data_IF_131831688246
#
_entry.id   IF_131831688246
#
_cell.length_a   1.000
_cell.length_b   1.000
_cell.length_c   1.000
_cell.angle_alpha   90.00
_cell.angle_beta   90.00
_cell.angle_gamma   90.00
#
_symmetry.space_group_name_H-M   'P 1'
#
loop_
_entity.id
_entity.type
_entity.pdbx_description
1 polymer ?
#
# COMPACT_ATOMS: atom_id res chain seq x y z
N UNK A 1 12.19 33.90 -10.50
CA UNK A 1 11.18 32.28 -11.61
C UNK A 1 12.03 32.14 -12.97
N UNK A 2 12.88 30.92 -12.68
CA UNK A 2 14.11 30.39 -13.70
C UNK A 2 12.85 28.82 -14.31
N UNK A 3 12.38 29.13 -15.23
CA UNK A 3 11.74 27.78 -16.07
C UNK A 3 12.50 27.05 -16.59
N UNK A 4 12.71 26.12 -15.80
CA UNK A 4 13.70 24.83 -16.54
C UNK A 4 12.78 23.72 -17.41
N UNK A 5 12.73 23.93 -18.31
CA UNK A 5 12.08 22.97 -18.80
C UNK A 5 12.62 21.80 -19.19
N UNK A 6 12.93 20.53 -18.24
CA UNK A 6 13.59 19.88 -17.83
C UNK A 6 12.81 18.71 -18.79
N UNK A 7 14.07 18.71 -19.87
CA UNK A 7 14.01 17.35 -20.87
C UNK A 7 14.35 15.91 -20.26
N UNK A 8 13.50 15.40 -20.38
CA UNK A 8 13.07 14.15 -19.61
C UNK A 8 14.53 13.54 -20.53
N UNK A 9 15.52 13.10 -20.14
CA UNK A 9 16.70 12.42 -20.56
C UNK A 9 16.38 10.73 -20.46
N UNK A 10 16.05 10.23 -21.58
CA UNK A 10 15.60 8.74 -21.50
C UNK A 10 17.11 7.48 -21.08
N UNK A 11 17.06 6.89 -20.20
CA UNK A 11 18.06 6.20 -19.13
C UNK A 11 18.39 5.48 -20.95
N UNK A 12 19.93 4.49 -20.48
CA UNK A 12 20.38 3.62 -21.36
C UNK A 12 19.77 2.22 -22.28
N UNK A 13 19.86 2.22 -23.20
CA UNK A 13 18.73 0.99 -23.82
C UNK A 13 19.09 -0.24 -23.09
N UNK A 14 18.12 -1.02 -22.66
CA UNK A 14 18.09 -2.45 -21.93
C UNK A 14 18.25 -3.51 -23.62
N UNK A 15 18.22 -4.56 -22.47
CA UNK A 15 18.30 -6.07 -23.97
C UNK A 15 17.39 -5.52 -24.95
N UNK A 16 17.51 -5.84 -26.17
CA UNK A 16 16.30 -5.02 -27.05
C UNK A 16 15.47 -6.31 -26.80
N UNK A 17 15.85 -7.84 -26.74
CA UNK A 17 14.71 -8.42 -26.90
C UNK A 17 13.58 -8.56 -25.85
N UNK A 18 14.10 -7.70 -25.01
CA UNK A 18 13.56 -7.35 -23.22
C UNK A 18 12.44 -6.58 -23.18
N UNK A 19 12.96 -5.30 -23.56
CA UNK A 19 12.14 -4.34 -24.65
C UNK A 19 11.15 -4.65 -25.04
N UNK A 20 11.02 -5.42 -26.29
CA UNK A 20 10.12 -5.80 -27.42
C UNK A 20 9.14 -6.60 -26.94
N UNK A 21 10.02 -7.39 -25.25
CA UNK A 21 8.85 -8.50 -24.46
C UNK A 21 8.02 -7.24 -23.51
N UNK A 22 8.31 -6.52 -23.25
CA UNK A 22 7.61 -5.83 -22.30
C UNK A 22 6.91 -4.64 -22.41
N UNK A 23 7.12 -4.17 -24.17
CA UNK A 23 6.64 -3.07 -24.75
C UNK A 23 5.14 -4.14 -25.19
N UNK A 24 5.29 -5.65 -25.81
CA UNK A 24 3.78 -5.85 -26.10
C UNK A 24 2.96 -6.04 -24.69
N UNK A 25 3.89 -6.92 -23.85
CA UNK A 25 2.96 -7.22 -22.60
C UNK A 25 2.52 -5.32 -22.11
N UNK A 26 2.89 -4.19 -22.00
CA UNK A 26 2.59 -3.03 -21.62
C UNK A 26 1.59 -2.60 -22.79
N UNK A 27 1.70 -2.59 -23.75
CA UNK A 27 0.35 -2.75 -24.58
C UNK A 27 -0.68 -3.63 -24.54
N UNK A 28 -0.81 -4.80 -24.45
CA UNK A 28 -2.06 -5.94 -24.36
C UNK A 28 -2.30 -6.55 -22.74
N UNK A 29 -1.48 -6.47 -21.99
CA UNK A 29 -1.12 -6.91 -20.76
C UNK A 29 -0.44 -8.25 -20.63
N UNK A 30 -0.77 -8.80 -19.55
CA UNK A 30 -0.21 -10.16 -19.65
C UNK A 30 -1.84 -10.85 -19.89
N UNK A 31 -1.70 -11.83 -20.18
CA UNK A 31 -2.59 -13.04 -20.60
C UNK A 31 -2.97 -13.54 -18.89
N UNK A 32 -4.27 -13.96 -18.79
CA UNK A 32 -4.85 -14.44 -17.66
C UNK A 32 -3.95 -15.44 -16.73
N UNK A 33 -3.69 -16.49 -17.57
CA UNK A 33 -3.34 -17.49 -17.19
C UNK A 33 -1.94 -17.52 -16.91
N UNK A 34 -1.09 -16.64 -17.80
CA UNK A 34 0.06 -16.76 -17.34
C UNK A 34 0.41 -15.54 -16.08
N UNK A 35 -0.53 -14.83 -15.77
CA UNK A 35 -0.31 -13.66 -14.34
C UNK A 35 -0.70 -14.93 -13.59
N UNK A 36 -2.00 -16.08 -13.60
CA UNK A 36 -2.50 -16.60 -12.28
C UNK A 36 -0.91 -17.87 -12.09
N UNK A 37 -0.55 -18.38 -13.03
CA UNK A 37 0.61 -19.02 -13.05
C UNK A 37 1.79 -17.99 -12.04
N UNK A 38 1.70 -17.28 -12.41
CA UNK A 38 3.42 -16.33 -11.42
C UNK A 38 3.04 -16.22 -10.39
N UNK A 39 1.95 -15.69 -10.12
CA UNK A 39 1.17 -15.52 -8.98
C UNK A 39 1.18 -16.64 -7.67
N UNK A 40 0.78 -17.83 -8.53
CA UNK A 40 0.76 -19.02 -7.20
C UNK A 40 2.35 -19.63 -7.26
N UNK A 41 3.41 -19.35 -8.53
CA UNK A 41 4.41 -19.28 -8.17
C UNK A 41 5.52 -18.37 -7.26
N UNK A 42 4.91 -17.33 -7.04
CA UNK A 42 5.99 -16.61 -6.26
C UNK A 42 4.95 -15.71 -4.99
N UNK A 43 4.67 -16.81 -3.99
CA UNK A 43 3.58 -15.85 -3.05
C UNK A 43 4.52 -15.03 -2.15
N UNK A 44 3.64 -14.50 -1.09
CA UNK A 44 4.35 -13.72 0.13
C UNK A 44 5.33 -14.51 0.72
N UNK A 45 6.75 -14.05 0.80
CA UNK A 45 7.57 -15.05 1.32
C UNK A 45 7.04 -15.09 3.11
N UNK A 46 7.42 -16.02 3.87
CA UNK A 46 6.99 -16.45 5.10
C UNK A 46 7.66 -15.90 5.87
N UNK A 47 8.73 -15.15 5.95
CA UNK A 47 9.35 -14.13 6.47
C UNK A 47 8.95 -12.21 6.29
N UNK A 48 8.41 -12.21 5.42
CA UNK A 48 7.81 -10.83 4.87
C UNK A 48 6.33 -10.80 4.35
N UNK A 49 5.17 -11.32 5.42
CA UNK A 49 3.77 -11.64 5.11
C UNK A 49 3.51 -10.05 5.04
N UNK A 50 4.07 -8.89 5.27
CA UNK A 50 3.16 -7.69 4.59
C UNK A 50 3.16 -7.60 3.26
N UNK A 51 3.92 -8.40 2.85
CA UNK A 51 4.30 -8.44 0.78
C UNK A 51 2.08 -8.99 0.88
N UNK A 52 1.52 -9.91 1.24
CA UNK A 52 -0.16 -9.60 1.03
C UNK A 52 -0.48 -8.42 1.15
N UNK A 53 -1.71 -8.94 0.31
CA UNK A 53 -2.30 -7.21 -0.03
C UNK A 53 -3.03 -7.35 1.79
N UNK A 54 -3.55 -6.25 2.33
CA UNK A 54 -4.08 -6.33 3.41
C UNK A 54 -5.66 -6.55 3.49
N UNK A 55 -6.26 -7.34 4.04
CA UNK A 55 -8.03 -7.66 4.44
C UNK A 55 -8.33 -6.50 4.53
N UNK A 56 -9.58 -6.03 4.20
CA UNK A 56 -10.78 -4.98 4.62
C UNK A 56 -11.28 -5.43 5.98
N UNK A 57 -11.15 -4.62 6.89
CA UNK A 57 -11.93 -4.57 8.25
C UNK A 57 -13.66 -5.75 8.29
N UNK A 58 -13.88 -6.29 8.72
CA UNK A 58 -15.70 -6.54 8.37
C UNK A 58 -16.15 -5.64 8.77
N UNK A 59 -16.24 -4.21 9.72
CA UNK A 59 -16.94 -3.20 9.88
C UNK A 59 -16.60 -2.15 8.58
N UNK A 60 -15.56 -1.86 8.34
CA UNK A 60 -15.32 -1.34 7.23
C UNK A 60 -16.53 -1.72 5.71
N UNK A 61 -16.05 -3.25 5.92
CA UNK A 61 -16.46 -3.82 4.61
C UNK A 61 -18.21 -3.96 5.10
N UNK A 62 -19.00 -3.53 5.92
CA UNK A 62 -20.05 -3.91 6.47
C UNK A 62 -20.85 -2.36 6.17
N UNK A 63 -20.04 -1.16 6.42
CA UNK A 63 -20.28 0.07 5.87
C UNK A 63 -19.97 0.80 5.07
N UNK A 64 -19.28 0.14 4.01
CA UNK A 64 -18.67 0.94 3.10
C UNK A 64 -19.09 0.73 1.56
N UNK A 65 -19.29 1.64 0.56
CA UNK A 65 -20.34 1.73 -0.19
C UNK A 65 -20.24 0.25 -1.43
N UNK A 66 -20.69 -0.46 -1.60
CA UNK A 66 -20.79 -1.81 -2.84
C UNK A 66 -19.98 -1.33 -3.63
N UNK A 67 -20.38 -0.14 -4.59
CA UNK A 67 -18.92 0.97 -5.32
C UNK A 67 -17.91 0.67 -4.93
N UNK A 68 -17.35 0.99 -4.11
CA UNK A 68 -16.00 1.28 -3.59
C UNK A 68 -15.10 -0.36 -3.09
N UNK A 69 -16.29 -1.11 -2.50
CA UNK A 69 -15.86 -2.61 -2.04
C UNK A 69 -15.40 -3.32 -3.88
N UNK A 70 -15.98 -3.22 -4.67
CA UNK A 70 -16.10 -3.58 -6.03
C UNK A 70 -14.56 -3.06 -6.63
N UNK A 71 -14.40 -1.54 -6.41
CA UNK A 71 -13.38 -1.21 -6.95
C UNK A 71 -12.14 -1.54 -5.76
N UNK A 72 -12.63 -1.87 -4.53
CA UNK A 72 -11.34 -2.29 -3.88
C UNK A 72 -10.78 -3.53 -4.15
N UNK A 73 -11.80 -4.43 -4.54
CA UNK A 73 -10.95 -6.04 -5.02
C UNK A 73 -10.19 -5.81 -5.86
N UNK A 74 -10.33 -4.87 -6.79
CA UNK A 74 -9.28 -4.56 -8.69
C UNK A 74 -7.73 -4.08 -7.49
N UNK A 75 -7.84 -3.47 -6.67
CA UNK A 75 -6.92 -2.70 -5.86
C UNK A 75 -6.06 -3.72 -4.92
N UNK A 76 -6.66 -5.15 -4.49
CA UNK A 76 -6.26 -5.98 -4.06
C UNK A 76 -5.44 -6.79 -5.31
N UNK A 77 -6.38 -6.81 -6.46
CA UNK A 77 -5.69 -7.36 -6.93
C UNK A 77 -4.42 -7.14 -7.63
N UNK A 78 -4.47 -5.98 -7.95
CA UNK A 78 -2.59 -5.22 -8.21
C UNK A 78 -2.04 -4.61 -7.33
N UNK A 79 -2.11 -4.97 -5.70
CA UNK A 79 -1.56 -4.64 -4.73
C UNK A 79 -0.73 -6.83 -4.45
N UNK A 80 -1.63 -7.35 -4.43
CA UNK A 80 -0.86 -8.91 -5.03
C UNK A 80 0.30 -9.34 -5.60
N UNK A 81 -0.28 -8.42 -7.30
CA UNK A 81 0.62 -8.36 -8.09
C UNK A 81 2.26 -7.69 -7.71
N UNK A 82 2.09 -6.73 -7.15
CA UNK A 82 3.09 -6.26 -6.73
C UNK A 82 3.70 -6.94 -5.51
N UNK A 83 3.10 -7.76 -4.89
CA UNK A 83 3.44 -8.67 -3.45
C UNK A 83 4.23 -9.84 -4.39
N UNK A 84 3.91 -10.36 -5.35
CA UNK A 84 4.67 -11.04 -6.30
C UNK A 84 6.04 -10.59 -7.02
N UNK A 85 5.78 -9.42 -7.36
CA UNK A 85 6.90 -8.89 -7.83
C UNK A 85 8.08 -8.68 -6.50
N UNK A 86 7.54 -8.35 -5.30
CA UNK A 86 8.43 -8.61 -4.41
C UNK A 86 8.93 -9.77 -3.78
N UNK A 87 8.22 -10.80 -4.02
CA UNK A 87 8.65 -12.45 -3.76
C UNK A 87 10.16 -12.58 -4.51
N UNK A 88 9.30 -12.22 -6.47
CA UNK A 88 10.77 -12.71 -6.85
C UNK A 88 11.96 -12.06 -7.15
N UNK A 89 11.77 -10.65 -6.77
CA UNK A 89 13.23 -9.94 -6.66
C UNK A 89 13.63 -10.65 -5.06
N UNK A 90 13.27 -10.97 -4.05
CA UNK A 90 13.56 -11.29 -2.63
C UNK A 90 14.72 -12.77 -3.01
N UNK A 91 13.35 -13.24 -4.01
CA UNK A 91 14.26 -14.64 -4.04
C UNK A 91 15.85 -14.69 -5.14
N UNK A 92 15.52 -13.74 -5.76
CA UNK A 92 16.89 -13.40 -6.46
C UNK A 92 17.87 -12.80 -5.66
N UNK A 93 17.48 -11.80 -4.60
CA UNK A 93 18.46 -11.33 -3.68
C UNK A 93 18.80 -12.29 -2.78
N UNK A 94 18.40 -13.37 -2.63
CA UNK A 94 18.61 -14.15 -1.62
C UNK A 94 19.61 -15.11 -2.19
N UNK A 95 19.57 -15.34 -3.54
CA UNK A 95 20.29 -16.48 -4.20
C UNK A 95 21.76 -15.60 -4.45
N UNK A 96 22.03 -14.31 -5.00
CA UNK A 96 23.14 -13.59 -4.72
C UNK A 96 23.61 -13.63 -3.29
N UNK A 97 22.62 -13.11 -2.18
CA UNK A 97 23.63 -12.84 -0.64
C UNK A 97 23.84 -14.23 -0.46
N UNK A 98 23.59 -15.55 -0.79
CA UNK A 98 24.24 -16.68 -0.46
C UNK A 98 25.01 -17.19 -0.65
N UNK A 99 25.95 -16.51 -1.80
CA UNK A 99 27.24 -16.90 -2.27
C UNK A 99 28.33 -16.39 -1.28
N UNK A 100 28.14 -16.46 -0.62
CA UNK A 100 29.21 -16.09 0.52
C UNK A 100 30.63 -16.42 0.20
N UNK A 101 31.45 -15.37 -0.16
CA UNK A 101 32.66 -15.75 -0.18
C UNK A 101 33.05 -15.77 -1.65
N UNK A 102 32.10 -15.49 -2.77
CA UNK A 102 32.59 -16.28 -4.11
C UNK A 102 31.55 -14.97 -4.59
N UNK A 103 31.57 -13.77 -4.38
CA UNK A 103 31.12 -13.07 -4.71
C UNK A 103 31.56 -12.12 -5.78
N UNK A 104 31.46 -11.77 -7.29
CA UNK A 104 32.17 -11.08 -8.37
C UNK A 104 31.38 -9.60 -8.16
N UNK A 105 32.27 -8.73 -8.51
CA UNK A 105 31.91 -7.54 -8.15
C UNK A 105 30.29 -6.71 -9.20
N UNK A 106 30.33 -8.07 -10.11
CA UNK A 106 28.93 -8.31 -10.97
C UNK A 106 27.79 -8.39 -10.18
N UNK A 107 28.02 -9.31 -9.32
CA UNK A 107 26.79 -9.89 -8.17
C UNK A 107 26.94 -8.39 -7.35
N UNK A 108 28.00 -7.82 -6.68
CA UNK A 108 27.37 -6.55 -5.62
C UNK A 108 26.37 -4.95 -6.87
N UNK A 109 26.54 -5.28 -7.56
CA UNK A 109 25.80 -3.98 -9.01
C UNK A 109 24.42 -5.01 -8.81
N UNK A 110 24.39 -6.15 -9.07
CA UNK A 110 23.02 -6.72 -9.50
C UNK A 110 22.50 -6.42 -7.94
N UNK A 111 23.06 -6.92 -6.76
CA UNK A 111 22.52 -6.69 -5.44
C UNK A 111 21.69 -5.49 -4.95
N UNK A 112 22.61 -4.15 -5.64
CA UNK A 112 21.86 -3.15 -5.97
C UNK A 112 20.90 -2.69 -6.78
N UNK A 113 21.06 -3.12 -7.77
CA UNK A 113 19.74 -3.33 -8.51
C UNK A 113 18.44 -3.47 -8.32
N UNK A 114 18.70 -5.10 -7.66
CA UNK A 114 17.53 -5.92 -6.99
C UNK A 114 16.87 -4.98 -5.62
N UNK A 115 18.07 -4.22 -4.92
CA UNK A 115 17.67 -3.91 -3.58
C UNK A 115 16.94 -2.60 -3.50
N UNK A 116 17.46 -1.78 -4.90
CA UNK A 116 16.46 -0.53 -5.15
C UNK A 116 14.98 -0.84 -5.20
N UNK A 117 14.94 -2.27 -6.50
CA UNK A 117 13.49 -2.52 -7.21
C UNK A 117 13.12 -3.14 -5.97
N UNK A 118 13.20 -3.94 -5.15
CA UNK A 118 11.99 -4.49 -4.09
C UNK A 118 12.34 -3.25 -2.68
N UNK A 119 12.59 -2.18 -2.92
CA UNK A 119 12.64 -0.66 -2.11
C UNK A 119 11.47 0.07 -2.47
N UNK A 120 11.52 0.04 -3.81
CA UNK A 120 10.39 0.55 -4.26
C UNK A 120 9.14 0.16 -4.88
N UNK A 121 9.01 -1.47 -4.83
CA UNK A 121 8.15 -2.18 -5.15
C UNK A 121 7.55 -2.32 -3.34
N UNK A 122 8.03 -2.55 -2.56
CA UNK A 122 7.37 -2.46 -1.13
C UNK A 122 6.91 -0.56 -0.90
N UNK A 123 7.28 0.00 -1.72
CA UNK A 123 6.47 1.51 -1.21
C UNK A 123 5.69 1.61 -2.24
N UNK A 124 5.70 1.73 -3.41
CA UNK A 124 4.19 0.88 -4.07
C UNK A 124 2.72 0.43 -3.35
N UNK A 125 3.61 -0.47 -2.85
CA UNK A 125 2.35 -2.03 -2.25
C UNK A 125 1.63 -0.60 -1.05
N UNK A 126 2.87 -0.21 -0.48
CA UNK A 126 2.30 0.52 0.82
C UNK A 126 1.79 1.35 0.23
N UNK A 127 1.97 2.53 -1.15
CA UNK A 127 1.24 3.42 -1.07
C UNK A 127 -0.27 3.20 -1.74
N UNK A 128 -0.44 1.42 -2.38
CA UNK A 128 -1.65 0.89 -2.48
C UNK A 128 -2.79 0.88 -1.63
N UNK A 129 -1.82 0.47 -0.49
CA UNK A 129 -2.70 0.47 1.17
C UNK A 129 -3.06 1.82 1.14
N UNK A 130 -2.55 3.11 1.65
CA UNK A 130 -3.01 4.42 1.20
C UNK A 130 -4.34 4.60 0.67
N UNK A 131 -4.04 4.54 -0.71
CA UNK A 131 -4.88 4.66 -1.70
C UNK A 131 -6.18 3.88 -1.09
N UNK A 132 -6.42 2.59 -1.13
CA UNK A 132 -7.42 1.50 -0.29
C UNK A 132 -8.16 2.12 0.80
N UNK A 133 -6.82 2.32 1.69
CA UNK A 133 -7.57 3.24 2.72
C UNK A 133 -8.51 4.94 1.94
N UNK A 134 -8.26 5.56 1.51
CA UNK A 134 -9.16 6.46 0.83
C UNK A 134 -9.93 6.29 0.27
N UNK A 135 -10.25 5.41 -0.21
CA UNK A 135 -11.12 4.80 -1.35
C UNK A 135 -12.13 4.28 -0.30
N UNK A 136 -11.77 3.21 0.91
CA UNK A 136 -12.57 2.99 1.46
C UNK A 136 -13.12 3.98 3.12
N UNK A 137 -12.50 4.66 3.18
CA UNK A 137 -12.37 6.03 4.01
C UNK A 137 -13.53 6.92 3.40
N UNK A 138 -13.79 7.33 2.48
CA UNK A 138 -14.86 7.98 1.84
C UNK A 138 -16.46 7.94 2.94
N UNK A 139 -16.28 6.91 2.79
CA UNK A 139 -17.71 6.83 3.35
C UNK A 139 -17.75 6.51 5.16
N UNK A 140 -16.89 6.48 5.97
CA UNK A 140 -16.56 7.02 6.98
C UNK A 140 -16.64 8.12 7.60
N UNK A 141 -17.62 7.96 8.89
CA UNK A 141 -17.48 9.21 9.96
C UNK A 141 -16.39 10.49 10.03
N UNK A 142 -16.58 11.67 8.89
CA UNK A 142 -14.97 12.38 8.94
C UNK A 142 -14.41 12.49 10.75
N UNK A 143 -15.35 12.50 12.28
CA UNK A 143 -14.52 12.11 13.13
C UNK A 143 -13.45 11.01 13.74
N UNK A 144 -13.77 10.13 12.88
CA UNK A 144 -13.30 9.12 13.30
C UNK A 144 -11.96 8.46 11.45
N UNK A 145 -12.28 9.21 10.63
CA UNK A 145 -11.02 9.15 9.97
C UNK A 145 -9.69 9.80 10.08
N UNK A 146 -9.15 10.76 11.07
CA UNK A 146 -7.69 10.43 11.18
C UNK A 146 -7.50 9.41 12.23
N UNK A 147 -8.16 8.97 13.22
CA UNK A 147 -7.92 7.91 14.25
C UNK A 147 -8.18 6.63 13.51
N UNK A 148 -8.41 6.62 12.42
CA UNK A 148 -8.40 5.66 11.09
C UNK A 148 -6.85 5.38 10.25
N UNK A 149 -6.67 6.64 9.74
CA UNK A 149 -5.72 6.96 8.69
C UNK A 149 -4.47 6.48 9.33
N UNK A 150 -4.30 6.86 11.41
CA UNK A 150 -2.93 6.60 11.73
C UNK A 150 -2.77 5.37 12.03
N UNK A 151 -3.63 4.20 11.67
CA UNK A 151 -3.21 2.71 12.04
C UNK A 151 -2.16 2.23 11.76
N UNK A 152 -1.22 1.39 12.31
CA UNK A 152 -0.53 0.53 11.51
C UNK A 152 -0.97 -0.12 10.74
N UNK A 153 -0.63 -0.57 9.38
CA UNK A 153 -0.58 -1.46 8.62
C UNK A 153 -0.40 -2.93 9.16
N UNK A 154 -0.73 -4.11 8.70
CA UNK A 154 -0.61 -5.28 9.51
C UNK A 154 -1.79 -6.27 8.38
N UNK A 155 -2.06 -7.07 8.42
CA UNK A 155 -2.90 -7.84 8.11
C UNK A 155 -4.49 -7.18 7.91
N UNK A 156 -4.22 -6.29 8.71
CA UNK A 156 -5.66 -5.79 8.26
C UNK A 156 -5.33 -3.89 7.91
N UNK A 157 -6.30 -3.61 6.76
CA UNK A 157 -5.93 -2.56 6.26
C UNK A 157 -6.32 -1.25 7.36
N UNK A 158 -7.38 -1.34 8.20
CA UNK A 158 -7.25 -0.40 9.40
C UNK A 158 -6.52 -0.63 10.48
N UNK A 159 -5.83 -1.92 10.37
CA UNK A 159 -5.40 -2.47 11.76
C UNK A 159 -6.17 -3.59 12.76
N UNK A 160 -5.54 -4.38 13.25
CA UNK A 160 -6.19 -5.13 14.13
C UNK A 160 -7.47 -5.04 14.82
N UNK A 161 -6.40 -4.26 16.04
CA UNK A 161 -7.37 -3.21 17.05
C UNK A 161 -8.50 -2.11 16.55
N UNK A 162 -9.06 -2.52 15.48
CA UNK A 162 -9.92 -1.50 14.92
C UNK A 162 -11.47 -1.32 15.45
N UNK A 163 -11.92 -2.33 16.17
CA UNK A 163 -12.52 -2.21 16.93
C UNK A 163 -12.53 -1.08 18.41
N UNK A 164 -11.48 -1.68 19.57
CA UNK A 164 -11.19 -0.75 20.31
C UNK A 164 -10.67 0.68 19.98
N UNK A 165 -10.03 1.51 18.76
CA UNK A 165 -9.70 2.50 18.73
C UNK A 165 -11.12 2.69 18.10
N UNK A 166 -11.62 2.51 17.59
CA UNK A 166 -13.48 2.99 17.46
C UNK A 166 -14.26 3.52 18.89
N UNK A 167 -14.36 2.31 19.69
CA UNK A 167 -14.84 2.82 21.21
C UNK A 167 -13.76 3.94 21.74
N UNK A 168 -12.25 4.03 21.51
CA UNK A 168 -11.41 4.48 22.57
C UNK A 168 -11.74 6.41 21.94
N UNK A 169 -12.06 6.21 20.32
CA UNK A 169 -12.51 7.66 19.66
C UNK A 169 -13.53 8.03 19.99
N UNK A 170 -14.63 7.30 20.31
CA UNK A 170 -16.04 7.61 20.90
C UNK A 170 -16.09 8.17 22.15
N UNK A 171 -15.09 7.51 23.47
CA UNK A 171 -14.94 8.06 24.15
C UNK A 171 -14.26 9.52 24.07
N UNK A 172 -12.94 10.00 23.71
CA UNK A 172 -12.54 11.08 23.66
C UNK A 172 -13.41 11.71 22.66
N UNK A 173 -14.39 11.74 22.29
CA UNK A 173 -15.55 12.72 21.58
C UNK A 173 -16.29 12.94 22.62
N UNK A 174 -16.80 11.89 23.41
CA UNK A 174 -17.94 12.28 24.25
C UNK A 174 -17.27 13.57 25.47
N UNK A 175 -15.90 12.87 25.85
CA UNK A 175 -15.32 13.77 27.23
C UNK A 175 -14.65 15.33 26.06
N UNK A 176 -14.42 15.18 25.00
CA UNK A 176 -14.17 16.79 24.38
C UNK A 176 -15.20 17.23 24.63
N UNK A 177 -16.64 16.81 24.00
CA UNK A 177 -17.33 17.40 23.86
C UNK A 177 -18.19 18.08 25.52
N UNK A 178 -18.19 17.29 26.85
CA UNK A 178 -18.15 17.61 28.01
C UNK A 178 -17.27 18.75 28.22
N UNK A 179 -15.95 18.74 27.89
CA UNK A 179 -15.09 19.88 28.30
C UNK A 179 -15.52 20.93 27.67
N UNK A 180 -15.61 21.11 26.35
CA UNK A 180 -15.98 22.07 25.76
C UNK A 180 -17.44 22.95 26.35
N UNK A 181 -18.22 22.69 27.12
CA UNK A 181 -19.43 22.95 27.01
C UNK A 181 -19.64 23.75 28.19
N UNK A 182 -18.53 24.62 28.69
CA UNK A 182 -18.22 25.54 29.96
C UNK A 182 -18.06 27.76 29.71
N UNK A 183 -18.93 27.61 28.64
CA UNK A 183 -18.83 29.22 27.77
C UNK A 183 -19.73 29.60 27.51
N UNK A 184 -21.15 29.34 28.23
CA UNK A 184 -22.42 30.14 28.17
C UNK A 184 -22.55 30.93 28.98
N UNK A 185 -21.76 32.38 29.36
CA UNK A 185 -22.13 32.99 29.98
C UNK A 185 -23.53 33.22 30.46
N UNK A 186 -24.12 33.55 32.01
CA UNK A 186 -25.89 34.10 31.83
C UNK A 186 -25.57 35.46 31.45
N UNK A 187 -26.42 35.39 30.70
CA UNK A 187 -27.15 37.06 30.23
C UNK A 187 -28.02 37.21 31.69
N UNK A 188 -27.41 38.36 32.29
CA UNK A 188 -27.69 38.95 33.31
C UNK A 188 -28.88 39.98 32.68
N UNK A 189 -30.25 39.67 33.16
CA UNK A 189 -31.10 40.17 32.53
C UNK A 189 -30.85 41.74 33.74
N UNK A 190 -30.86 42.92 32.86
CA UNK A 190 -30.81 44.46 33.78
C UNK A 190 -32.18 45.03 33.43
N UNK A 191 -32.93 45.46 34.32
CA UNK A 191 -34.28 46.23 34.19
C UNK A 191 -33.95 46.98 33.18
#
# INVERSE_FOLDING_TARGET
MKNVSEAKDHAAPIHKDLAARWESILQQGLEKESRASLLVKYPPASNCLLAEAPKINPEIRSSALESAITRDARLISLQTQIGACLSVTGKALTLLLNKEGQAETGDRQLIELLSDTGRLLADVHHSESISRRKLLGFGLNKKFKTTLEEATLGEWLFGENFEERLKTAKALERTSSELKASTSRPRQNSQ
#
